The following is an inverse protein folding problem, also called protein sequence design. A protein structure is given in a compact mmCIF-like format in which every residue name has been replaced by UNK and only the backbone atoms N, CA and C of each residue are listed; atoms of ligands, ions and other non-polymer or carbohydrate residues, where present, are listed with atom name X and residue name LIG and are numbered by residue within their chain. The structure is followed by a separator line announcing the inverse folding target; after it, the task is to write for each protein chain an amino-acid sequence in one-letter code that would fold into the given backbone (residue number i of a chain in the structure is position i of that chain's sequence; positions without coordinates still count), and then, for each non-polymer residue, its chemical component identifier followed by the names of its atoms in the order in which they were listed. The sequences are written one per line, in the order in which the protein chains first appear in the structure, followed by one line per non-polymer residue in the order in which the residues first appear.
data_IF_671665430103
#
_entry.id   IF_671665430103
#
_cell.length_a   1.000
_cell.length_b   1.000
_cell.length_c   1.000
_cell.angle_alpha   90.00
_cell.angle_beta   90.00
_cell.angle_gamma   90.00
#
_symmetry.space_group_name_H-M   'P 1'
#
loop_
_entity.id
_entity.type
_entity.pdbx_description
1 polymer ?
#
# COMPACT_ATOMS: atom_id res chain seq x y z
N UNK A 1 42.83 74.06 22.54
CA UNK A 1 43.06 73.49 21.59
C UNK A 1 43.33 72.34 21.93
N UNK A 2 42.37 71.50 22.19
CA UNK A 2 41.86 70.84 20.91
C UNK A 2 42.37 69.43 20.00
N UNK A 3 42.31 68.76 20.25
CA UNK A 3 41.66 67.64 18.72
C UNK A 3 41.43 66.35 19.33
N UNK A 4 40.51 65.67 18.97
CA UNK A 4 39.98 64.13 19.43
C UNK A 4 40.18 64.09 17.45
N UNK A 5 40.20 62.37 17.87
CA UNK A 5 39.82 61.33 16.92
C UNK A 5 39.51 60.18 17.48
N UNK A 6 38.08 60.11 17.43
CA UNK A 6 37.24 59.39 17.05
C UNK A 6 37.69 57.98 16.36
N UNK A 7 36.65 57.21 17.00
CA UNK A 7 35.91 55.09 17.22
C UNK A 7 35.49 55.49 15.61
N UNK A 8 36.25 54.50 14.73
CA UNK A 8 35.35 54.30 13.43
C UNK A 8 34.29 52.70 13.98
N UNK A 9 33.56 53.13 14.13
CA UNK A 9 32.26 51.73 13.90
C UNK A 9 32.14 51.43 12.37
N UNK A 10 32.46 50.74 11.94
CA UNK A 10 32.06 50.48 10.67
C UNK A 10 30.59 49.73 10.47
N UNK A 11 29.43 50.79 10.40
CA UNK A 11 28.25 50.03 10.47
C UNK A 11 28.13 49.47 8.93
N UNK A 12 28.30 48.17 9.15
CA UNK A 12 27.23 47.66 7.87
C UNK A 12 26.27 47.28 7.88
N UNK A 13 25.38 48.59 7.21
CA UNK A 13 24.20 48.31 6.50
C UNK A 13 23.96 47.32 5.61
N UNK A 14 23.26 46.16 6.08
CA UNK A 14 23.55 45.18 5.05
C UNK A 14 21.53 45.70 4.76
N UNK A 15 21.96 45.68 3.57
CA UNK A 15 20.56 46.32 2.67
C UNK A 15 19.22 45.60 2.37
N UNK A 16 18.78 45.07 3.36
CA UNK A 16 18.04 43.84 3.50
C UNK A 16 16.92 45.13 2.49
N UNK A 17 17.07 43.88 0.83
CA UNK A 17 16.53 44.32 -0.05
C UNK A 17 14.49 43.63 0.64
N UNK A 18 13.26 44.72 0.60
CA UNK A 18 12.34 44.50 1.72
C UNK A 18 11.66 44.14 -0.16
N UNK A 19 10.84 43.27 -0.47
CA UNK A 19 9.67 42.62 -1.33
C UNK A 19 8.31 43.29 -0.89
N UNK A 20 7.66 44.01 -1.80
CA UNK A 20 6.44 44.24 -1.18
C UNK A 20 5.38 42.91 -2.09
N UNK A 21 4.79 42.19 -1.03
CA UNK A 21 3.57 41.08 -1.43
C UNK A 21 2.13 41.56 -0.75
N UNK A 22 0.93 40.89 -1.35
CA UNK A 22 -0.31 41.54 -0.57
C UNK A 22 -0.76 40.24 0.48
N UNK A 23 -0.85 40.49 1.94
CA UNK A 23 -0.99 39.09 2.74
C UNK A 23 -2.15 38.15 2.04
N UNK A 24 -2.91 37.16 1.89
CA UNK A 24 -3.98 36.52 1.45
C UNK A 24 -5.03 36.67 2.13
N UNK A 25 -4.76 36.89 3.57
CA UNK A 25 -5.98 36.85 4.65
C UNK A 25 -6.82 38.54 4.32
N UNK A 26 -6.07 39.45 4.71
CA UNK A 26 -6.88 40.55 4.43
C UNK A 26 -6.47 41.62 3.14
N UNK A 27 -5.58 41.22 2.38
CA UNK A 27 -5.67 42.05 0.85
C UNK A 27 -4.04 43.31 1.42
N UNK A 28 -3.76 43.25 3.04
CA UNK A 28 -2.74 44.55 2.68
C UNK A 28 -1.35 44.00 2.22
N UNK A 29 -1.38 45.44 1.52
CA UNK A 29 0.25 45.32 1.14
C UNK A 29 1.07 45.48 2.36
N UNK A 30 2.19 44.06 2.42
CA UNK A 30 3.04 43.81 3.51
C UNK A 30 4.30 44.04 2.72
N UNK A 31 5.25 44.51 3.49
CA UNK A 31 7.28 44.58 3.25
C UNK A 31 7.47 43.49 4.20
N UNK A 32 7.97 42.30 3.13
CA UNK A 32 8.83 41.48 4.01
C UNK A 32 10.50 41.44 3.61
N UNK A 33 10.87 41.29 4.49
CA UNK A 33 12.53 40.84 4.07
C UNK A 33 12.73 39.66 3.10
N UNK A 34 13.62 40.23 2.66
CA UNK A 34 14.01 38.81 1.31
C UNK A 34 14.28 37.50 2.02
N UNK A 35 15.00 37.06 2.92
CA UNK A 35 14.99 36.35 3.84
C UNK A 35 13.75 35.56 4.32
N UNK A 36 12.69 36.13 4.75
CA UNK A 36 11.29 35.78 5.31
C UNK A 36 10.91 34.36 4.82
N UNK A 37 10.95 33.44 4.70
CA UNK A 37 10.31 32.20 4.27
C UNK A 37 9.30 32.13 3.91
N UNK A 38 8.31 32.66 5.79
CA UNK A 38 7.21 32.52 6.06
C UNK A 38 7.06 33.57 6.99
N UNK A 39 5.70 34.61 6.75
CA UNK A 39 5.47 35.17 7.75
C UNK A 39 3.93 34.99 7.88
N UNK A 40 3.05 35.36 9.30
CA UNK A 40 2.29 35.34 10.28
C UNK A 40 1.92 37.45 10.24
N UNK A 41 0.96 37.40 9.17
CA UNK A 41 0.03 38.89 9.18
C UNK A 41 -0.43 39.08 10.38
N UNK A 42 -0.09 40.21 11.24
CA UNK A 42 -0.45 40.83 12.62
C UNK A 42 -2.22 41.18 12.59
N UNK A 43 -2.40 41.79 11.39
CA UNK A 43 -4.30 41.99 11.29
C UNK A 43 -5.18 40.44 11.41
N UNK A 44 -4.80 39.92 10.45
CA UNK A 44 -5.62 39.13 10.30
C UNK A 44 -5.18 37.59 10.67
N UNK A 45 -3.63 37.50 10.92
CA UNK A 45 -3.28 36.37 11.40
C UNK A 45 -2.92 35.01 10.58
N UNK A 46 -2.80 35.78 8.84
CA UNK A 46 -2.40 34.66 7.83
C UNK A 46 -1.18 34.61 7.45
N UNK A 47 -0.89 33.25 7.34
CA UNK A 47 0.77 33.28 6.81
C UNK A 47 0.76 32.84 5.57
N UNK A 48 2.05 33.72 5.16
CA UNK A 48 2.00 33.63 3.66
C UNK A 48 3.94 33.12 3.49
N UNK A 49 3.60 32.36 2.55
CA UNK A 49 5.02 31.87 2.51
C UNK A 49 5.14 31.87 0.39
N UNK A 50 6.40 31.94 0.53
CA UNK A 50 6.58 32.30 -0.64
C UNK A 50 7.26 31.34 -1.69
N UNK A 51 7.70 29.86 -0.94
CA UNK A 51 8.29 28.92 -1.83
C UNK A 51 8.05 28.53 -2.70
N UNK A 52 7.69 28.75 -4.13
CA UNK A 52 7.24 27.94 -5.17
C UNK A 52 7.69 26.85 -5.31
N UNK A 53 7.66 25.84 -5.20
CA UNK A 53 8.14 24.53 -5.10
C UNK A 53 7.13 24.20 -6.68
N UNK A 54 7.47 24.50 -7.85
CA UNK A 54 6.88 23.70 -9.25
C UNK A 54 6.94 22.33 -8.96
N UNK A 55 5.72 21.09 -8.75
CA UNK A 55 5.93 19.92 -9.41
C UNK A 55 5.95 19.77 -10.52
N UNK A 56 6.93 18.50 -10.61
CA UNK A 56 7.56 17.57 -12.14
C UNK A 56 5.60 16.97 -12.45
N UNK A 57 5.31 17.74 -13.25
CA UNK A 57 4.26 17.04 -14.22
C UNK A 57 4.22 15.49 -14.60
N UNK A 58 5.57 14.84 -15.28
CA UNK A 58 5.45 13.53 -15.47
C UNK A 58 5.15 12.70 -14.45
N UNK A 59 5.86 12.61 -12.88
CA UNK A 59 6.00 11.72 -12.03
C UNK A 59 4.39 11.64 -12.23
N UNK A 60 3.73 12.52 -11.91
CA UNK A 60 2.68 12.70 -11.29
C UNK A 60 1.08 12.45 -12.27
N UNK A 61 1.41 12.38 -13.44
CA UNK A 61 0.52 11.55 -14.71
C UNK A 61 0.38 10.16 -14.02
N UNK A 62 1.72 9.75 -14.55
CA UNK A 62 1.90 8.32 -14.15
C UNK A 62 1.27 7.47 -12.29
N UNK A 63 1.71 8.65 -11.46
CA UNK A 63 1.00 8.11 -10.48
C UNK A 63 -0.79 8.07 -10.14
N UNK A 64 -1.25 8.67 -10.98
CA UNK A 64 -2.83 9.07 -11.15
C UNK A 64 -2.91 7.75 -11.92
N UNK A 65 -2.59 7.59 -13.04
CA UNK A 65 -2.85 6.48 -13.63
C UNK A 65 -2.49 5.03 -13.34
N UNK A 66 -1.63 5.15 -12.25
CA UNK A 66 -1.13 3.41 -11.68
C UNK A 66 -1.81 3.95 -10.46
N UNK A 67 -2.34 4.21 -9.90
CA UNK A 67 -3.66 4.56 -9.01
C UNK A 67 -5.04 4.14 -9.69
N UNK A 68 -5.48 4.40 -10.75
CA UNK A 68 -6.57 4.48 -11.13
C UNK A 68 -6.43 2.83 -12.02
N UNK A 69 -5.43 2.16 -12.47
CA UNK A 69 -5.15 1.22 -13.08
C UNK A 69 -5.55 0.05 -11.80
N UNK A 70 -4.86 0.25 -10.52
CA UNK A 70 -4.76 -0.57 -9.47
C UNK A 70 -6.49 -0.11 -8.61
N UNK A 71 -6.96 0.54 -8.86
CA UNK A 71 -8.61 0.58 -8.89
C UNK A 71 -9.48 -0.65 -9.83
N UNK A 72 -9.19 -0.25 -10.76
CA UNK A 72 -10.15 -1.08 -12.34
C UNK A 72 -9.33 -2.79 -11.48
N UNK A 73 -7.94 -2.81 -11.45
CA UNK A 73 -7.88 -4.58 -10.87
C UNK A 73 -8.38 -4.90 -10.25
N UNK A 74 -8.43 -4.23 -8.79
CA UNK A 74 -9.36 -4.58 -7.37
C UNK A 74 -10.81 -5.09 -7.64
N UNK A 75 -11.10 -4.17 -8.36
CA UNK A 75 -12.74 -4.05 -9.12
C UNK A 75 -12.92 -5.08 -9.98
N UNK A 76 -11.98 -5.35 -10.77
CA UNK A 76 -12.20 -7.15 -11.25
C UNK A 76 -11.76 -8.11 -10.34
N UNK A 77 -10.97 -7.93 -9.94
CA UNK A 77 -10.86 -9.27 -8.36
C UNK A 77 -12.19 -9.55 -8.35
N UNK A 78 -12.26 -8.56 -7.59
CA UNK A 78 -13.92 -7.97 -6.75
C UNK A 78 -14.77 -9.24 -7.50
N UNK A 79 -15.38 -8.56 -8.67
CA UNK A 79 -15.91 -9.43 -9.88
C UNK A 79 -15.81 -11.01 -9.84
N UNK A 80 -14.37 -11.28 -10.24
CA UNK A 80 -14.06 -12.45 -10.54
C UNK A 80 -14.03 -13.55 -8.87
N UNK A 81 -13.89 -12.91 -7.64
CA UNK A 81 -14.48 -13.34 -6.51
C UNK A 81 -15.60 -13.63 -6.60
N UNK A 82 -16.84 -13.02 -6.45
CA UNK A 82 -18.42 -12.80 -6.76
C UNK A 82 -19.10 -13.87 -7.67
N UNK A 83 -18.32 -13.65 -9.37
CA UNK A 83 -18.94 -14.60 -10.32
C UNK A 83 -18.39 -16.21 -9.54
N UNK A 84 -17.26 -16.46 -9.95
CA UNK A 84 -16.54 -17.41 -9.07
C UNK A 84 -17.16 -18.19 -7.87
N UNK A 85 -17.78 -17.51 -6.81
CA UNK A 85 -17.50 -17.88 -5.85
C UNK A 85 -19.21 -18.34 -5.83
N UNK A 86 -19.82 -17.63 -6.43
CA UNK A 86 -21.65 -17.79 -6.94
C UNK A 86 -21.38 -19.09 -7.51
N UNK A 87 -20.71 -19.43 -8.60
CA UNK A 87 -20.96 -20.29 -9.58
C UNK A 87 -20.24 -21.49 -8.79
N UNK A 88 -19.34 -21.87 -7.94
CA UNK A 88 -18.81 -22.48 -7.15
C UNK A 88 -19.66 -23.20 -5.82
N UNK A 89 -20.97 -22.33 -5.09
CA UNK A 89 -21.60 -22.67 -4.33
C UNK A 89 -23.19 -23.20 -5.07
N UNK A 90 -23.19 -22.79 -6.31
CA UNK A 90 -24.65 -22.78 -6.93
C UNK A 90 -24.99 -24.10 -6.98
N UNK A 91 -24.16 -25.18 -7.29
CA UNK A 91 -24.79 -25.96 -7.13
C UNK A 91 -25.35 -27.32 -6.14
N UNK A 92 -24.71 -26.55 -5.00
CA UNK A 92 -24.97 -27.14 -3.64
C UNK A 92 -26.16 -26.21 -2.69
N UNK A 93 -26.15 -25.06 -3.00
CA UNK A 93 -27.55 -24.62 -2.33
C UNK A 93 -28.59 -24.87 -2.78
N UNK A 94 -28.57 -25.38 -4.22
CA UNK A 94 -29.93 -25.33 -5.23
C UNK A 94 -29.52 -27.24 -4.44
N UNK A 95 -28.86 -27.66 -4.75
CA UNK A 95 -28.96 -28.84 -4.14
C UNK A 95 -29.99 -30.13 -3.04
N UNK A 96 -30.31 -28.86 -2.41
CA UNK A 96 -30.82 -28.74 -0.72
C UNK A 96 -32.74 -28.59 -1.22
N UNK A 97 -32.55 -27.52 -1.76
CA UNK A 97 -34.25 -26.99 -2.07
C UNK A 97 -33.83 -25.36 -2.69
N UNK A 98 -34.55 -25.44 -3.94
CA UNK A 98 -35.16 -24.27 -4.64
C UNK A 98 -35.06 -23.34 -3.61
N UNK A 99 -35.93 -23.06 -2.68
CA UNK A 99 -36.08 -21.97 -1.97
C UNK A 99 -34.89 -21.34 -1.16
N UNK A 100 -34.16 -22.43 -0.84
CA UNK A 100 -32.58 -21.99 0.01
C UNK A 100 -31.64 -21.75 -1.25
N UNK A 101 -32.12 -22.07 -2.69
CA UNK A 101 -31.16 -21.53 -3.59
C UNK A 101 -31.31 -20.09 -3.86
N UNK A 102 -32.75 -19.78 -3.64
CA UNK A 102 -33.10 -18.31 -4.03
C UNK A 102 -32.99 -17.37 -2.95
N UNK A 103 -32.69 -18.04 -1.71
CA UNK A 103 -32.87 -17.00 -0.06
C UNK A 103 -31.22 -16.55 -0.45
N UNK A 104 -30.09 -17.67 -0.44
CA UNK A 104 -28.93 -17.55 -0.89
C UNK A 104 -28.53 -16.54 -1.69
N UNK A 105 -28.90 -16.85 -3.28
CA UNK A 105 -29.05 -16.09 -4.42
C UNK A 105 -28.98 -14.69 -3.99
N UNK A 106 -30.28 -14.24 -3.45
CA UNK A 106 -30.54 -12.74 -2.88
C UNK A 106 -29.75 -12.11 -2.07
N UNK A 107 -29.29 -12.75 -0.69
CA UNK A 107 -28.25 -12.50 0.31
C UNK A 107 -27.36 -12.03 -0.62
N UNK A 108 -26.64 -12.98 -1.52
CA UNK A 108 -25.61 -12.95 -2.06
C UNK A 108 -25.42 -11.42 -3.75
N UNK A 109 -26.58 -11.15 -3.99
CA UNK A 109 -26.58 -10.15 -4.89
C UNK A 109 -26.92 -8.62 -3.86
N UNK A 110 -27.42 -8.70 -2.74
CA UNK A 110 -27.60 -7.39 -1.95
C UNK A 110 -26.44 -7.25 -1.69
N UNK A 111 -25.26 -7.99 -0.55
CA UNK A 111 -24.18 -8.00 -0.57
C UNK A 111 -23.14 -7.61 -1.16
N UNK A 112 -23.06 -7.84 -2.51
CA UNK A 112 -22.29 -7.82 -3.70
C UNK A 112 -22.61 -6.30 -4.35
N UNK A 113 -23.76 -5.93 -4.47
CA UNK A 113 -24.47 -5.04 -4.99
C UNK A 113 -23.86 -3.77 -3.92
N UNK A 114 -24.44 -4.21 -2.59
CA UNK A 114 -23.43 -3.13 -1.64
C UNK A 114 -21.98 -2.60 -1.66
N UNK A 115 -21.25 -3.64 -1.36
CA UNK A 115 -19.72 -3.43 -1.47
C UNK A 115 -19.56 -2.76 -2.66
N UNK A 116 -19.99 -3.34 -3.82
CA UNK A 116 -19.36 -2.83 -5.23
C UNK A 116 -19.86 -1.33 -5.61
N UNK A 117 -21.05 -1.09 -4.51
CA UNK A 117 -21.35 0.34 -4.83
C UNK A 117 -20.69 0.91 -3.80
N UNK A 118 -20.78 0.96 -2.65
CA UNK A 118 -19.98 1.71 -1.71
C UNK A 118 -18.43 1.58 -1.85
N UNK A 119 -17.47 0.77 -2.37
CA UNK A 119 -16.37 0.76 -3.11
C UNK A 119 -16.14 1.72 -4.07
N UNK A 120 -17.57 1.74 -5.29
CA UNK A 120 -17.36 2.79 -6.37
C UNK A 120 -17.33 4.15 -5.57
N UNK A 121 -18.76 4.40 -4.48
CA UNK A 121 -18.51 5.87 -3.77
C UNK A 121 -17.54 6.07 -3.00
N UNK A 122 -16.54 5.25 -2.68
CA UNK A 122 -15.51 5.79 -1.62
C UNK A 122 -14.24 6.02 -2.97
N UNK A 123 -14.69 5.25 -4.13
CA UNK A 123 -12.65 5.31 -5.36
C UNK A 123 -13.24 6.83 -5.93
N UNK A 124 -14.53 6.80 -6.30
CA UNK A 124 -15.12 7.94 -7.22
C UNK A 124 -15.18 8.92 -7.10
N UNK A 125 -15.96 9.21 -5.76
CA UNK A 125 -16.81 10.58 -5.55
C UNK A 125 -15.52 11.27 -4.87
N UNK A 126 -15.91 12.78 -5.16
CA UNK A 126 -14.78 13.47 -4.05
C UNK A 126 -14.26 13.35 -2.97
N UNK A 127 -13.39 13.39 -2.55
CA UNK A 127 -13.07 13.54 -0.72
C UNK A 127 -13.61 14.17 -0.13
N UNK A 128 -13.60 15.83 -0.77
CA UNK A 128 -13.93 16.51 -0.35
C UNK A 128 -13.55 17.65 -0.71
N UNK A 129 -13.72 18.75 -1.23
CA UNK A 129 -12.88 19.88 -1.76
C UNK A 129 -13.00 21.30 -0.24
N UNK A 130 -12.41 21.94 0.43
CA UNK A 130 -12.62 22.77 1.05
C UNK A 130 -13.18 24.10 0.28
N UNK A 131 -13.66 25.38 0.89
CA UNK A 131 -14.68 26.02 0.62
C UNK A 131 -13.53 27.01 -0.44
N UNK A 132 -14.19 27.55 -1.64
CA UNK A 132 -13.63 28.35 -2.62
C UNK A 132 -13.53 29.21 -2.06
N UNK A 133 -12.98 29.66 -1.64
CA UNK A 133 -12.90 31.08 -1.01
C UNK A 133 -12.08 32.29 -2.13
N UNK A 134 -13.00 32.53 -3.00
CA UNK A 134 -12.08 33.99 -4.03
C UNK A 134 -11.10 35.02 -3.42
N UNK A 135 -10.38 35.03 -4.23
CA UNK A 135 -9.16 36.32 -4.03
C UNK A 135 -9.76 37.68 -4.10
N UNK A 136 -9.36 38.25 -2.56
CA UNK A 136 -9.90 39.39 -3.08
C UNK A 136 -11.53 39.66 -2.12
N UNK A 137 -12.03 38.68 -1.80
CA UNK A 137 -13.72 38.51 -1.44
C UNK A 137 -13.73 38.18 -0.03
N UNK A 138 -12.94 38.73 0.61
CA UNK A 138 -13.31 38.92 1.89
C UNK A 138 -13.64 40.73 2.44
N UNK A 139 -14.51 39.98 2.83
CA UNK A 139 -15.35 41.89 3.31
C UNK A 139 -14.34 41.09 5.07
N UNK A 140 -13.78 42.68 5.22
CA UNK A 140 -13.39 42.49 6.25
C UNK A 140 -13.40 41.37 7.61
N UNK A 141 -13.04 40.21 7.16
CA UNK A 141 -13.23 39.41 8.34
C UNK A 141 -12.80 39.66 9.65
N UNK A 142 -14.00 39.06 10.50
CA UNK A 142 -13.31 39.28 11.47
C UNK A 142 -12.21 38.63 12.31
N UNK A 143 -11.76 39.36 13.18
CA UNK A 143 -10.49 39.04 13.66
C UNK A 143 -10.37 37.56 14.23
N UNK A 144 -11.50 37.03 14.39
CA UNK A 144 -11.46 35.76 14.70
C UNK A 144 -11.41 34.87 13.46
N UNK A 145 -12.33 34.91 12.49
CA UNK A 145 -13.08 34.14 11.56
C UNK A 145 -11.84 33.26 10.35
N UNK A 146 -10.16 34.35 10.57
CA UNK A 146 -9.14 33.40 9.74
C UNK A 146 -8.46 32.71 11.03
N UNK A 147 -8.30 33.17 12.32
CA UNK A 147 -7.37 32.55 12.97
C UNK A 147 -6.85 31.01 12.65
N UNK A 148 -7.79 30.18 12.38
CA UNK A 148 -7.27 28.56 11.86
C UNK A 148 -7.09 27.70 11.04
N UNK A 149 -7.06 29.14 9.85
CA UNK A 149 -6.82 28.94 8.37
C UNK A 149 -5.58 28.97 8.33
N UNK A 150 -4.59 28.15 7.30
CA UNK A 150 -3.68 28.38 6.94
C UNK A 150 -3.11 28.30 5.44
N UNK A 151 -1.84 28.48 5.39
CA UNK A 151 -1.95 28.44 3.57
C UNK A 151 -1.52 27.52 3.10
N UNK A 152 -2.22 27.13 1.69
CA UNK A 152 -1.20 25.36 1.36
C UNK A 152 -0.18 26.16 0.09
N UNK A 153 0.96 25.94 0.07
CA UNK A 153 2.00 25.91 -0.81
C UNK A 153 1.91 25.74 -2.26
N UNK A 154 1.37 24.44 -2.09
CA UNK A 154 1.55 23.76 -3.19
C UNK A 154 0.01 23.98 -3.97
N UNK A 155 -1.16 24.11 -3.35
CA UNK A 155 -2.35 24.64 -4.41
C UNK A 155 -2.59 25.97 -3.91
N UNK A 156 -1.35 27.02 -3.83
CA UNK A 156 -1.57 28.49 -3.69
C UNK A 156 -3.19 29.14 -3.38
N UNK A 157 -3.32 28.48 -2.33
CA UNK A 157 -4.79 28.79 -1.79
C UNK A 157 -5.03 28.76 0.17
N UNK A 158 -6.07 29.34 0.42
CA UNK A 158 -6.24 28.92 1.62
C UNK A 158 -7.08 27.79 1.86
N UNK A 159 -6.19 27.25 3.35
CA UNK A 159 -6.68 25.84 3.53
C UNK A 159 -7.27 26.34 5.16
N UNK A 160 -8.63 25.72 4.94
CA UNK A 160 -9.18 25.33 6.60
C UNK A 160 -9.09 24.99 7.41
N UNK A 161 -9.53 24.75 8.79
CA UNK A 161 -9.36 24.22 9.72
C UNK A 161 -9.57 22.87 9.49
N UNK A 162 -8.33 22.06 9.69
CA UNK A 162 -8.96 20.16 8.95
C UNK A 162 -8.48 20.18 7.52
N UNK A 163 -8.31 20.76 6.95
CA UNK A 163 -8.15 20.73 5.72
C UNK A 163 -6.42 19.73 5.65
N UNK A 164 -6.09 19.18 4.39
CA UNK A 164 -4.74 18.74 4.70
C UNK A 164 -4.43 18.69 2.86
N UNK A 165 -2.94 19.10 2.40
CA UNK A 165 -2.95 18.84 0.85
C UNK A 165 -2.32 17.24 1.01
N UNK A 166 -2.89 16.70 0.26
CA UNK A 166 -3.13 15.81 -0.54
C UNK A 166 -1.48 15.56 -1.50
N UNK A 167 -0.81 14.73 -0.96
CA UNK A 167 0.39 15.15 -2.42
C UNK A 167 0.32 13.93 -3.57
N UNK A 168 -0.48 12.83 -3.40
CA UNK A 168 -0.64 11.95 -4.35
C UNK A 168 -1.82 12.69 -5.20
N UNK A 169 -3.11 13.24 -4.64
CA UNK A 169 -3.91 13.80 -5.29
C UNK A 169 -3.66 15.08 -5.61
N UNK A 170 -2.94 15.56 -5.40
CA UNK A 170 -2.42 17.20 -5.22
C UNK A 170 -3.77 18.24 -5.19
N UNK A 171 -4.33 17.95 -4.05
CA UNK A 171 -5.50 18.89 -3.72
C UNK A 171 -5.33 19.00 -2.12
N UNK A 172 -6.06 20.07 -1.90
CA UNK A 172 -6.42 20.20 -0.45
C UNK A 172 -7.65 19.63 -0.06
N UNK A 173 -7.79 18.47 0.99
CA UNK A 173 -9.12 17.92 0.81
C UNK A 173 -9.85 18.08 1.84
N UNK A 174 -11.15 18.44 2.50
CA UNK A 174 -11.54 18.55 3.12
C UNK A 174 -11.94 17.91 4.64
N UNK A 175 -10.76 17.56 5.79
CA UNK A 175 -11.15 16.67 6.81
C UNK A 175 -10.04 15.64 6.54
N UNK A 176 -9.06 15.52 5.34
CA UNK A 176 -8.72 14.20 4.95
C UNK A 176 -8.14 13.75 6.37
N UNK A 177 -8.50 12.27 6.37
CA UNK A 177 -7.89 11.15 6.83
C UNK A 177 -6.52 10.50 6.35
N UNK A 178 -6.81 10.01 4.75
CA UNK A 178 -5.63 9.36 4.17
C UNK A 178 -5.73 9.61 3.15
N UNK A 179 -4.58 9.36 2.10
CA UNK A 179 -4.95 8.83 0.45
C UNK A 179 -4.77 6.94 1.06
N UNK A 180 -6.06 6.43 0.45
CA UNK A 180 -5.83 5.23 0.27
C UNK A 180 -5.78 4.61 -1.14
N UNK A 181 -4.37 3.41 -1.65
CA UNK A 181 -4.02 3.54 -2.83
C UNK A 181 -4.83 2.36 -3.49
N UNK A 182 -5.45 1.51 -2.44
CA UNK A 182 -6.82 0.56 -2.61
C UNK A 182 -8.17 1.23 -3.33
N UNK A 183 -8.26 2.26 -3.12
CA UNK A 183 -9.35 3.22 -3.73
C UNK A 183 -9.06 4.10 -4.66
N UNK A 184 -8.02 4.69 -5.16
CA UNK A 184 -7.23 5.41 -5.88
C UNK A 184 -7.79 6.80 -5.68
N UNK A 185 -8.20 6.89 -3.97
CA UNK A 185 -8.63 8.02 -3.80
C UNK A 185 -8.29 8.72 -2.51
N UNK A 186 -8.08 9.84 -1.72
CA UNK A 186 -8.43 10.55 -0.49
C UNK A 186 -9.33 9.87 0.18
N UNK A 187 -9.59 9.47 1.29
CA UNK A 187 -10.97 9.30 2.56
C UNK A 187 -10.82 10.69 2.96
N UNK A 188 -12.21 11.74 2.40
CA UNK A 188 -11.92 13.12 3.62
C UNK A 188 -13.76 13.23 3.71
N UNK A 189 -14.29 14.36 3.78
CA UNK A 189 -15.61 14.74 4.34
C UNK A 189 -16.67 14.45 3.87
N UNK A 190 -16.37 14.23 2.43
CA UNK A 190 -17.52 14.17 1.27
C UNK A 190 -17.30 12.37 1.04
N UNK A 191 -16.85 11.56 0.95
CA UNK A 191 -16.52 10.28 0.80
C UNK A 191 -16.35 9.34 1.94
N UNK A 192 -15.98 9.85 3.30
CA UNK A 192 -15.53 9.05 4.45
C UNK A 192 -16.53 7.80 4.79
N UNK A 193 -18.03 8.63 4.60
CA UNK A 193 -19.20 7.86 5.08
C UNK A 193 -19.45 6.36 3.73
N UNK A 194 -19.45 6.93 2.95
CA UNK A 194 -19.03 5.62 1.54
C UNK A 194 -17.84 4.76 2.00
N UNK A 195 -16.93 5.06 1.94
CA UNK A 195 -15.58 4.07 2.83
C UNK A 195 -15.76 3.43 3.83
N UNK A 196 -16.54 4.08 4.82
CA UNK A 196 -16.85 2.93 6.42
C UNK A 196 -18.00 2.39 5.65
N UNK A 197 -19.22 2.64 5.04
CA UNK A 197 -19.72 1.71 4.44
C UNK A 197 -19.39 0.55 3.83
N UNK A 198 -18.28 0.79 3.26
CA UNK A 198 -17.43 -0.42 2.19
C UNK A 198 -17.03 -1.30 3.51
N UNK A 199 -16.31 -0.82 3.99
CA UNK A 199 -15.45 -1.58 4.98
C UNK A 199 -16.29 -2.70 5.59
N UNK A 200 -17.26 -2.04 6.31
CA UNK A 200 -18.60 -2.99 6.84
C UNK A 200 -19.22 -3.81 6.41
N UNK A 201 -19.83 -3.44 4.54
CA UNK A 201 -20.19 -4.58 3.54
C UNK A 201 -19.24 -5.61 2.97
N UNK A 202 -17.97 -5.20 3.16
CA UNK A 202 -17.12 -6.48 2.89
C UNK A 202 -16.86 -7.27 3.88
N UNK A 203 -16.31 -6.69 5.15
CA UNK A 203 -16.45 -7.85 6.47
C UNK A 203 -17.95 -8.37 6.84
N UNK A 204 -18.84 -8.04 6.52
CA UNK A 204 -20.21 -9.10 6.36
C UNK A 204 -20.14 -9.59 5.17
N UNK A 205 -19.77 -9.70 4.08
CA UNK A 205 -19.31 -9.97 3.29
C UNK A 205 -18.46 -10.82 3.09
N UNK A 206 -17.57 -11.02 3.61
CA UNK A 206 -16.67 -11.87 4.03
C UNK A 206 -16.69 -13.51 5.22
N UNK A 207 -17.46 -13.18 6.09
CA UNK A 207 -18.21 -13.38 6.85
C UNK A 207 -19.10 -14.57 6.03
N UNK A 208 -19.96 -13.95 5.65
CA UNK A 208 -20.85 -14.76 4.71
C UNK A 208 -20.20 -15.82 3.64
N UNK A 209 -19.39 -15.62 3.27
CA UNK A 209 -18.53 -16.32 1.95
C UNK A 209 -18.07 -17.30 2.74
N UNK A 210 -17.39 -17.14 3.92
CA UNK A 210 -16.63 -18.07 4.79
C UNK A 210 -17.60 -19.18 5.27
N UNK A 211 -18.91 -18.93 5.65
CA UNK A 211 -19.80 -19.71 5.89
C UNK A 211 -20.23 -20.24 5.37
N UNK A 212 -20.83 -19.83 3.73
CA UNK A 212 -21.08 -20.65 2.72
C UNK A 212 -20.23 -21.62 2.23
N UNK A 213 -18.83 -21.32 2.42
CA UNK A 213 -17.56 -22.02 1.98
C UNK A 213 -17.34 -23.39 2.62
N UNK A 214 -17.92 -23.37 3.95
CA UNK A 214 -17.38 -24.27 4.80
C UNK A 214 -18.23 -25.01 4.65
N UNK A 215 -19.78 -24.72 4.57
CA UNK A 215 -21.11 -25.09 4.10
C UNK A 215 -21.03 -26.01 3.08
N UNK A 216 -20.61 -25.50 2.00
CA UNK A 216 -19.91 -25.77 0.97
C UNK A 216 -19.53 -27.08 0.77
N UNK A 217 -18.06 -27.32 1.47
CA UNK A 217 -17.22 -27.83 1.75
C UNK A 217 -17.36 -29.08 2.42
N UNK A 218 -18.20 -28.78 3.52
CA UNK A 218 -18.44 -30.47 4.20
C UNK A 218 -19.78 -30.89 3.61
N UNK A 219 -20.40 -30.49 2.23
CA UNK A 219 -21.67 -30.71 1.79
C UNK A 219 -20.77 -31.56 0.37
N UNK A 220 -19.80 -30.98 -0.32
CA UNK A 220 -19.06 -31.72 -0.99
C UNK A 220 -18.39 -32.74 -0.84
N UNK A 221 -17.37 -32.20 0.11
CA UNK A 221 -16.10 -33.62 0.83
C UNK A 221 -16.91 -34.81 1.36
N UNK A 222 -16.44 -36.26 0.89
CA UNK A 222 -17.32 -37.16 1.33
C UNK A 222 -16.85 -37.14 2.77
N UNK A 223 -17.07 -38.05 3.71
CA UNK A 223 -17.09 -38.37 4.80
C UNK A 223 -15.67 -39.00 5.01
N UNK A 224 -14.70 -38.39 5.97
CA UNK A 224 -13.19 -38.58 6.23
C UNK A 224 -12.99 -39.95 6.54
N UNK A 225 -13.48 -41.18 6.19
CA UNK A 225 -13.97 -42.69 6.40
C UNK A 225 -13.44 -43.89 5.15
N UNK A 226 -13.17 -43.09 4.05
CA UNK A 226 -12.24 -43.75 3.03
C UNK A 226 -10.98 -42.86 2.72
N UNK A 227 -10.27 -42.77 3.26
CA UNK A 227 -8.74 -42.17 2.52
C UNK A 227 -7.76 -42.23 3.71
N UNK A 228 -7.76 -43.02 4.55
CA UNK A 228 -6.37 -43.53 5.04
C UNK A 228 -5.99 -44.71 5.00
N UNK A 229 -6.30 -45.53 4.16
CA UNK A 229 -6.06 -47.15 3.73
C UNK A 229 -6.63 -47.34 2.26
N UNK A 230 -5.52 -47.08 1.64
CA UNK A 230 -5.14 -48.45 0.40
C UNK A 230 -4.66 -47.75 -1.11
N UNK A 231 -4.41 -46.67 -1.24
CA UNK A 231 -3.72 -46.53 -2.82
C UNK A 231 -2.64 -45.87 -3.01
N UNK A 232 -2.44 -44.64 -2.38
CA UNK A 232 -1.07 -43.94 -2.58
C UNK A 232 0.01 -44.17 -1.43
N UNK A 233 -0.10 -44.74 -0.55
CA UNK A 233 1.15 -44.62 0.74
C UNK A 233 1.81 -46.13 -0.22
N UNK A 234 1.49 -47.16 -0.70
CA UNK A 234 2.75 -48.49 -1.01
C UNK A 234 3.15 -47.60 -2.46
N UNK A 235 3.24 -47.53 -3.30
CA UNK A 235 3.56 -47.18 -4.73
C UNK A 235 4.74 -46.42 -3.96
N UNK A 236 4.40 -44.81 -3.15
CA UNK A 236 5.32 -44.07 -3.01
C UNK A 236 6.29 -44.24 -2.36
N UNK A 237 5.77 -45.37 -1.24
CA UNK A 237 6.91 -46.31 -0.25
C UNK A 237 7.87 -46.71 -1.25
N UNK A 238 7.22 -47.91 -1.76
CA UNK A 238 8.13 -48.66 -2.77
C UNK A 238 8.89 -47.67 -4.02
N UNK A 239 8.42 -47.03 -4.07
CA UNK A 239 9.75 -46.38 -5.02
C UNK A 239 10.58 -45.54 -4.24
N UNK A 240 10.33 -44.84 -3.14
CA UNK A 240 10.95 -44.26 -2.29
C UNK A 240 12.08 -45.23 -2.23
N UNK A 241 12.15 -46.27 -1.63
CA UNK A 241 12.43 -47.42 -0.85
C UNK A 241 13.53 -47.62 -2.04
N UNK A 242 12.82 -48.09 -3.33
CA UNK A 242 13.60 -48.36 -4.50
C UNK A 242 14.68 -47.31 -4.80
N UNK A 243 14.65 -45.78 -4.68
CA UNK A 243 15.87 -44.89 -4.86
C UNK A 243 16.34 -44.90 -3.91
N UNK A 244 16.55 -45.05 -2.73
CA UNK A 244 17.10 -45.04 -1.76
C UNK A 244 18.14 -45.96 -1.65
N UNK A 245 17.64 -47.24 -1.86
CA UNK A 245 18.50 -48.41 -2.17
C UNK A 245 19.65 -48.07 -3.37
N UNK A 246 19.01 -47.70 -4.49
CA UNK A 246 20.46 -47.35 -5.63
C UNK A 246 21.49 -46.24 -4.90
N UNK A 247 20.92 -45.17 -4.08
CA UNK A 247 21.82 -43.83 -3.56
C UNK A 247 22.51 -44.87 -2.53
N UNK A 248 22.26 -46.00 -1.89
CA UNK A 248 22.94 -46.95 -1.32
C UNK A 248 24.20 -47.21 -1.59
N UNK A 249 23.84 -47.90 -3.15
CA UNK A 249 24.84 -48.82 -3.78
C UNK A 249 25.75 -47.44 -4.36
N UNK A 250 25.26 -46.39 -4.39
CA UNK A 250 26.37 -45.28 -5.17
C UNK A 250 25.87 -45.66 -6.51
N UNK A 251 24.97 -45.96 -7.37
CA UNK A 251 24.71 -46.11 -8.57
C UNK A 251 23.40 -45.11 -8.94
N UNK A 252 23.73 -44.50 -9.97
CA UNK A 252 21.65 -43.94 -10.99
C UNK A 252 20.95 -45.42 -11.67
N UNK A 253 19.80 -44.56 -11.58
CA UNK A 253 19.21 -45.53 -12.46
C UNK A 253 19.80 -46.07 -14.29
N UNK A 254 20.63 -45.37 -14.74
CA UNK A 254 21.05 -45.45 -16.06
C UNK A 254 22.23 -46.38 -15.58
N UNK A 255 23.10 -45.99 -15.21
CA UNK A 255 23.95 -47.44 -14.52
C UNK A 255 24.20 -48.80 -13.85
N UNK A 256 23.05 -48.66 -13.65
CA UNK A 256 22.38 -50.60 -13.31
C UNK A 256 22.14 -50.98 -14.63
N UNK A 257 21.29 -50.19 -15.62
CA UNK A 257 21.64 -50.31 -16.75
C UNK A 257 22.25 -51.05 -18.08
N UNK A 258 23.43 -50.20 -17.48
CA UNK A 258 24.35 -50.38 -18.35
C UNK A 258 25.38 -51.07 -18.01
N UNK A 259 25.30 -51.50 -16.12
CA UNK A 259 26.05 -52.74 -16.07
C UNK A 259 26.16 -54.13 -15.95
N UNK A 260 24.58 -54.26 -16.75
CA UNK A 260 24.38 -55.21 -16.81
C UNK A 260 25.00 -56.28 -17.88
N UNK A 261 26.03 -55.69 -18.24
CA UNK A 261 27.51 -56.17 -18.87
C UNK A 261 28.48 -56.25 -18.59
N UNK A 262 28.73 -55.54 -17.31
CA UNK A 262 30.55 -56.01 -16.47
C UNK A 262 29.63 -56.58 -15.20
N UNK A 263 30.72 -57.12 -14.57
CA UNK A 263 30.83 -58.29 -13.18
C UNK A 263 31.61 -57.93 -12.26
N UNK A 264 31.76 -56.70 -11.48
CA UNK A 264 32.36 -56.27 -10.69
C UNK A 264 31.61 -55.96 -9.15
N UNK A 265 32.57 -56.28 -8.32
CA UNK A 265 32.29 -56.91 -6.68
C UNK A 265 31.84 -55.74 -6.10
N UNK A 266 30.75 -54.80 -5.99
CA UNK A 266 30.43 -53.43 -5.64
C UNK A 266 30.20 -53.75 -4.07
N UNK A 267 30.56 -52.65 -3.38
CA UNK A 267 30.98 -52.71 -1.77
C UNK A 267 30.02 -51.51 -0.97
N UNK A 268 28.65 -52.31 -0.70
CA UNK A 268 27.37 -51.35 0.23
C UNK A 268 28.13 -50.79 1.12
N UNK A 269 28.19 -48.67 1.19
CA UNK A 269 28.96 -48.23 2.06
C UNK A 269 27.49 -47.23 2.58
N UNK A 270 27.25 -47.04 3.81
CA UNK A 270 26.55 -46.17 4.31
C UNK A 270 26.84 -44.25 3.97
N UNK A 271 28.29 -44.50 3.79
CA UNK A 271 28.79 -42.77 3.29
C UNK A 271 28.08 -42.15 2.07
N UNK A 272 28.27 -43.05 1.52
CA UNK A 272 27.18 -42.99 0.39
C UNK A 272 25.77 -41.80 0.41
N UNK A 273 24.78 -42.66 0.92
CA UNK A 273 23.74 -41.77 1.76
C UNK A 273 24.21 -40.50 2.78
N UNK A 274 25.02 -40.54 3.65
CA UNK A 274 25.69 -39.39 3.98
C UNK A 274 25.91 -38.80 2.97
N UNK A 275 26.79 -38.68 2.10
CA UNK A 275 27.66 -37.54 1.02
C UNK A 275 26.21 -37.25 0.01
N UNK A 276 24.81 -38.18 -0.25
CA UNK A 276 23.98 -37.46 -1.39
C UNK A 276 23.47 -36.48 -0.22
N UNK A 277 22.86 -36.60 1.29
CA UNK A 277 22.18 -35.59 1.53
C UNK A 277 22.99 -34.68 2.58
N UNK A 278 24.38 -34.82 2.68
CA UNK A 278 25.39 -33.69 2.94
C UNK A 278 25.20 -32.49 2.08
N UNK A 279 24.35 -31.56 2.68
CA UNK A 279 24.61 -30.23 1.98
C UNK A 279 25.47 -28.97 1.58
N UNK A 280 26.30 -29.67 0.90
CA UNK A 280 27.27 -28.93 -0.12
C UNK A 280 27.32 -27.62 -0.82
N UNK A 281 26.31 -27.71 -1.06
CA UNK A 281 26.53 -26.62 -1.84
C UNK A 281 25.26 -25.25 -1.12
N UNK A 282 24.77 -25.17 0.25
CA UNK A 282 24.31 -23.40 0.68
C UNK A 282 25.27 -22.92 1.37
N UNK A 283 26.43 -23.37 2.05
CA UNK A 283 27.77 -22.57 2.59
C UNK A 283 28.30 -21.56 2.04
N UNK A 284 28.61 -21.77 1.04
CA UNK A 284 29.71 -20.66 0.06
C UNK A 284 29.27 -19.73 -0.41
N UNK A 285 27.46 -19.71 -0.62
CA UNK A 285 27.37 -18.41 -1.24
C UNK A 285 27.10 -17.41 -0.40
N UNK A 286 27.10 -17.05 0.89
CA UNK A 286 26.37 -16.20 1.71
C UNK A 286 27.75 -15.54 2.86
N UNK A 287 28.79 -15.46 2.43
CA UNK A 287 30.02 -15.00 2.98
C UNK A 287 30.32 -13.71 2.13
N UNK A 288 30.22 -12.68 2.30
CA UNK A 288 30.47 -11.23 1.65
C UNK A 288 31.72 -11.11 1.88
N UNK A 289 32.20 -10.74 1.14
CA UNK A 289 33.80 -10.05 0.77
C UNK A 289 33.83 -9.17 1.63
N UNK A 290 34.27 -8.57 2.49
CA UNK A 290 34.84 -7.13 3.29
C UNK A 290 36.47 -8.19 3.27
N UNK A 291 37.04 -7.09 2.25
CA UNK A 291 38.76 -6.92 2.42
C UNK A 291 38.63 -6.04 3.19
N UNK A 292 39.46 -6.05 4.81
CA UNK A 292 39.58 -5.51 5.62
C UNK A 292 41.05 -5.44 5.44
N UNK A 293 41.41 -4.44 5.55
CA UNK A 293 43.13 -3.85 5.49
C UNK A 293 43.89 -4.08 7.09
N UNK A 294 44.99 -4.29 6.63
CA UNK A 294 45.54 -4.94 7.84
C UNK A 294 46.07 -3.41 8.78
N UNK A 295 46.00 -3.84 10.19
CA UNK A 295 46.82 -2.84 10.78
C UNK A 295 46.93 -4.17 11.88
N UNK A 296 48.73 -3.97 12.45
CA UNK A 296 49.00 -4.37 13.20
C UNK A 296 49.44 -3.78 14.45
N UNK A 297 48.85 -3.54 15.92
CA UNK A 297 50.26 -2.91 17.00
C UNK A 297 50.29 -4.51 17.77
N UNK A 298 51.31 -4.64 18.23
CA UNK A 298 51.83 -5.73 19.52
C UNK A 298 51.83 -4.54 20.53
N UNK A 299 51.78 -4.98 21.40
CA UNK A 299 52.27 -4.97 23.30
C UNK A 299 53.35 -6.50 23.44
#
# INVERSE_FOLDING_TARGET
MDSSSSTQEQFVTEVTENYETTCWGCGLRVLLPSCASAFKCGWCGAITDQNKKKPNLKCIRWRVVRDRCFVSVVLVFMFFVIFGGVWAVYPVVFSVSILCGVFHSIITAILSVATISFFSFAAFRCAGTPPNILWGSYPTVGKSDLENYTYCHYCSKPKSPRAHHCRSCRKCVLDMDHHCPFIGNCVGAANHRSFIAFLISAVLSTIYVSIMSVYSGLRTWPPLKYSLGHINGIGLSVLLWQQLSYIYQGKTYLSHLSSQADSEEEKKDCQNLVTFFSLQYFVTRFLPTFRVTRKKHIK
#
